data_IF_568158995946
#
_entry.id   IF_568158995946
#
_cell.length_a   1.000
_cell.length_b   1.000
_cell.length_c   1.000
_cell.angle_alpha   90.00
_cell.angle_beta   90.00
_cell.angle_gamma   90.00
#
_symmetry.space_group_name_H-M   'P 1'
#
loop_
_entity.id
_entity.type
_entity.pdbx_description
1 polymer ?
#
# COMPACT_ATOMS: atom_id res chain seq x y z
N UNK A 1 -12.74 2.46 14.22
CA UNK A 1 -12.99 0.85 14.25
C UNK A 1 -14.16 0.97 15.40
N UNK A 2 -13.69 1.42 16.69
CA UNK A 2 -14.68 1.23 17.78
C UNK A 2 -16.11 2.08 17.33
N UNK A 3 -15.58 3.28 16.61
CA UNK A 3 -16.75 4.06 16.21
C UNK A 3 -17.88 3.69 15.45
N UNK A 4 -17.51 2.99 14.43
CA UNK A 4 -18.06 1.86 13.08
C UNK A 4 -18.93 0.87 14.17
N UNK A 5 -18.26 0.48 14.65
CA UNK A 5 -19.15 -1.02 16.09
C UNK A 5 -20.32 -0.36 16.37
N UNK A 6 -19.91 1.48 17.37
CA UNK A 6 -21.13 1.62 18.18
C UNK A 6 -22.19 3.07 16.80
N UNK A 7 -21.48 3.13 15.47
CA UNK A 7 -23.05 3.40 14.86
C UNK A 7 -23.60 1.93 14.01
N UNK A 8 -23.07 1.09 14.23
CA UNK A 8 -23.54 -0.42 13.50
C UNK A 8 -24.30 -1.11 14.43
N UNK A 9 -24.21 -0.49 15.76
CA UNK A 9 -24.77 -1.14 16.98
C UNK A 9 -26.25 -0.59 16.92
N UNK A 10 -25.67 0.97 17.26
CA UNK A 10 -27.10 1.85 16.40
C UNK A 10 -28.31 1.65 15.76
N UNK A 11 -27.37 1.10 14.82
CA UNK A 11 -28.46 1.32 13.52
C UNK A 11 -28.87 -0.55 13.36
N UNK A 12 -28.85 -1.90 13.75
CA UNK A 12 -28.78 -2.58 13.93
C UNK A 12 -30.09 -3.50 14.66
N UNK A 13 -30.80 -1.82 15.90
CA UNK A 13 -31.70 -1.89 16.87
C UNK A 13 -31.56 -3.17 17.70
N UNK A 14 -31.07 -3.25 18.69
CA UNK A 14 -31.29 -4.12 19.68
C UNK A 14 -30.52 -5.51 19.79
N UNK A 15 -30.50 -6.38 18.74
CA UNK A 15 -29.74 -7.49 18.74
C UNK A 15 -28.04 -7.33 18.59
N UNK A 16 -27.54 -6.14 17.55
CA UNK A 16 -26.19 -5.76 17.31
C UNK A 16 -25.53 -5.39 18.07
N UNK A 17 -26.34 -4.83 19.41
CA UNK A 17 -25.77 -4.31 20.74
C UNK A 17 -24.41 -5.39 21.37
N UNK A 18 -24.43 -6.38 20.74
CA UNK A 18 -23.53 -7.48 21.64
C UNK A 18 -22.32 -7.64 20.93
N UNK A 19 -22.24 -7.45 19.36
CA UNK A 19 -21.08 -7.49 18.41
C UNK A 19 -20.25 -6.81 18.31
N UNK A 20 -19.31 -6.81 17.75
CA UNK A 20 -18.43 -5.64 17.50
C UNK A 20 -17.46 -6.44 16.96
N UNK A 21 -17.72 -5.75 15.94
CA UNK A 21 -16.61 -6.22 14.59
C UNK A 21 -15.33 -6.10 14.85
N UNK A 22 -14.65 -5.70 15.80
CA UNK A 22 -13.63 -5.60 16.13
C UNK A 22 -13.43 -7.18 16.69
N UNK A 23 -14.28 -7.25 17.67
CA UNK A 23 -14.23 -8.50 18.30
C UNK A 23 -14.18 -9.79 17.23
N UNK A 24 -14.69 -9.75 16.39
CA UNK A 24 -14.45 -10.64 14.98
C UNK A 24 -13.18 -11.00 14.59
N UNK A 25 -12.17 -9.77 14.57
CA UNK A 25 -11.13 -9.88 14.39
C UNK A 25 -9.69 -10.65 15.21
N UNK A 26 -10.27 -10.74 16.57
CA UNK A 26 -9.58 -11.18 18.07
C UNK A 26 -9.94 -12.39 18.43
N UNK A 27 -10.80 -13.19 17.27
CA UNK A 27 -11.57 -14.39 17.82
C UNK A 27 -10.99 -15.69 17.16
N UNK A 28 -9.67 -15.69 17.25
CA UNK A 28 -8.61 -16.43 16.48
C UNK A 28 -7.97 -17.29 18.18
N UNK A 29 -8.27 -16.44 19.60
CA UNK A 29 -7.83 -17.56 20.48
C UNK A 29 -9.17 -18.15 21.08
N UNK A 30 -8.95 -19.22 21.78
CA UNK A 30 -9.71 -20.22 21.98
C UNK A 30 -10.75 -19.74 23.19
N UNK A 31 -9.95 -18.78 23.58
CA UNK A 31 -10.56 -17.79 25.51
C UNK A 31 -11.89 -17.08 25.46
N UNK A 32 -11.64 -16.31 23.84
CA UNK A 32 -12.90 -16.05 23.63
C UNK A 32 -14.16 -15.92 22.58
N UNK A 33 -14.48 -17.19 22.51
CA UNK A 33 -15.31 -18.18 21.60
C UNK A 33 -16.34 -17.97 22.98
N UNK A 34 -15.75 -18.01 24.77
CA UNK A 34 -17.00 -18.13 25.25
C UNK A 34 -17.48 -17.32 25.56
N UNK A 35 -16.99 -15.62 25.66
CA UNK A 35 -17.98 -14.74 25.83
C UNK A 35 -19.09 -14.24 25.03
N UNK A 36 -19.24 -14.66 23.54
CA UNK A 36 -20.11 -14.32 22.15
C UNK A 36 -21.24 -15.73 22.17
N UNK A 37 -20.62 -16.94 22.94
CA UNK A 37 -21.19 -18.15 22.85
C UNK A 37 -23.11 -17.19 23.59
N UNK A 38 -23.13 -16.56 24.99
CA UNK A 38 -24.14 -16.38 25.51
C UNK A 38 -25.10 -15.18 24.78
N UNK A 39 -24.89 -14.24 23.37
CA UNK A 39 -25.50 -13.65 23.11
C UNK A 39 -26.94 -13.98 21.61
N UNK A 40 -25.63 -14.53 20.94
CA UNK A 40 -26.79 -15.17 19.68
C UNK A 40 -26.44 -16.55 19.64
N UNK A 41 -27.62 -16.89 19.44
CA UNK A 41 -28.12 -18.89 19.63
C UNK A 41 -27.78 -19.17 17.90
N UNK A 42 -27.57 -20.45 17.68
CA UNK A 42 -27.16 -20.40 16.32
C UNK A 42 -28.63 -20.63 15.35
N UNK A 43 -29.28 -21.29 16.56
CA UNK A 43 -31.23 -20.53 15.72
C UNK A 43 -31.68 -18.89 15.42
N UNK A 44 -30.30 -18.03 16.33
CA UNK A 44 -30.59 -16.86 15.85
C UNK A 44 -29.80 -16.24 14.04
N UNK A 45 -28.93 -17.13 14.02
CA UNK A 45 -28.13 -17.29 12.77
C UNK A 45 -28.77 -17.09 11.40
N UNK A 46 -30.54 -17.51 11.01
CA UNK A 46 -30.47 -18.26 10.18
C UNK A 46 -32.49 -17.18 10.29
N UNK A 47 -32.37 -16.21 11.45
CA UNK A 47 -32.91 -15.41 10.60
C UNK A 47 -33.16 -14.34 9.91
N UNK A 48 -34.19 -13.65 9.58
CA UNK A 48 -34.26 -12.41 8.63
C UNK A 48 -33.97 -11.35 9.63
N UNK A 49 -33.18 -10.14 8.74
CA UNK A 49 -32.80 -9.13 9.71
C UNK A 49 -32.47 -7.87 8.60
N UNK A 50 -32.52 -6.79 9.44
CA UNK A 50 -32.29 -5.18 8.28
C UNK A 50 -30.84 -4.90 8.66
N UNK A 51 -29.99 -5.33 7.34
CA UNK A 51 -28.41 -5.02 7.00
C UNK A 51 -28.24 -3.83 7.33
N UNK A 52 -29.28 -2.95 7.59
CA UNK A 52 -28.65 -1.34 8.09
C UNK A 52 -27.81 -1.03 6.96
N UNK A 53 -26.38 -0.58 7.46
CA UNK A 53 -25.81 0.51 6.64
C UNK A 53 -24.71 -0.62 5.71
N UNK A 54 -24.69 -1.84 5.52
CA UNK A 54 -24.00 -2.96 4.66
C UNK A 54 -24.45 -2.63 3.76
N UNK A 55 -23.12 -2.62 2.56
CA UNK A 55 -23.27 -2.14 1.14
C UNK A 55 -22.95 -2.87 0.00
N UNK A 56 -22.76 -4.68 0.79
CA UNK A 56 -22.13 -5.90 -0.07
C UNK A 56 -23.38 -6.57 -0.31
N UNK A 57 -22.99 -7.95 -0.96
CA UNK A 57 -24.26 -8.87 -1.54
C UNK A 57 -25.46 -8.62 -0.88
N UNK A 58 -26.14 -8.83 -1.53
CA UNK A 58 -27.59 -8.75 -0.82
C UNK A 58 -27.78 -10.18 0.20
N UNK A 59 -27.66 -9.92 1.63
CA UNK A 59 -28.08 -10.80 2.81
C UNK A 59 -28.90 -10.65 3.51
N UNK A 60 -29.75 -11.95 3.64
CA UNK A 60 -30.96 -11.84 4.01
C UNK A 60 -31.40 -12.64 5.40
N UNK A 61 -30.15 -13.38 5.91
CA UNK A 61 -29.96 -14.35 6.96
C UNK A 61 -28.74 -12.94 8.15
N UNK A 62 -28.76 -13.50 8.91
CA UNK A 62 -27.17 -12.78 10.08
C UNK A 62 -25.94 -13.94 9.70
N UNK A 63 -26.37 -15.21 9.32
CA UNK A 63 -25.26 -16.14 9.09
C UNK A 63 -24.64 -15.42 7.23
N UNK A 64 -25.52 -15.46 6.49
CA UNK A 64 -25.14 -14.88 4.74
C UNK A 64 -24.22 -13.43 5.14
N UNK A 65 -24.43 -12.73 6.15
CA UNK A 65 -23.74 -11.46 7.05
C UNK A 65 -22.65 -11.47 7.15
N UNK A 66 -22.82 -12.22 8.35
CA UNK A 66 -21.46 -12.92 9.06
C UNK A 66 -20.68 -13.51 8.23
N UNK A 67 -20.79 -14.77 6.95
CA UNK A 67 -20.31 -15.09 6.06
C UNK A 67 -19.45 -14.02 4.82
N UNK A 68 -20.38 -12.73 4.40
CA UNK A 68 -19.60 -12.01 4.10
C UNK A 68 -19.10 -11.11 4.66
N UNK A 69 -19.10 -10.42 6.17
CA UNK A 69 -18.14 -9.47 6.67
C UNK A 69 -16.75 -10.59 6.71
N UNK A 70 -16.62 -11.70 7.46
CA UNK A 70 -15.59 -12.51 7.22
C UNK A 70 -15.10 -12.59 6.15
N UNK A 71 -15.46 -12.33 4.83
CA UNK A 71 -14.73 -12.64 4.07
C UNK A 71 -13.90 -10.97 3.60
N UNK A 72 -14.51 -10.06 4.03
CA UNK A 72 -14.27 -8.69 3.29
C UNK A 72 -13.29 -8.41 4.38
N UNK A 73 -13.59 -8.51 5.92
CA UNK A 73 -12.85 -7.58 6.94
C UNK A 73 -12.08 -8.42 7.69
N UNK A 74 -12.15 -9.96 7.49
CA UNK A 74 -11.19 -10.81 8.32
C UNK A 74 -10.18 -12.20 7.75
N UNK A 75 -9.89 -11.47 6.01
CA UNK A 75 -9.34 -11.94 5.09
C UNK A 75 -7.83 -11.47 5.15
N UNK A 76 -7.43 -11.32 3.85
CA UNK A 76 -5.56 -10.66 3.63
C UNK A 76 -5.75 -9.21 3.67
N UNK A 77 -7.03 -8.63 3.65
CA UNK A 77 -7.18 -7.31 4.21
C UNK A 77 -7.35 -6.39 5.44
N UNK A 78 -6.70 -5.95 6.13
CA UNK A 78 -7.81 -4.64 6.89
C UNK A 78 -8.06 -3.45 6.74
N UNK A 79 -8.79 -2.64 7.05
CA UNK A 79 -9.05 -1.32 6.50
C UNK A 79 -8.81 -0.38 7.35
N UNK A 80 -9.03 1.11 7.58
CA UNK A 80 -8.90 2.10 8.95
C UNK A 80 -9.52 2.88 8.00
N UNK A 81 -11.09 2.95 8.15
CA UNK A 81 -10.91 4.41 7.39
C UNK A 81 -12.06 5.03 8.36
N UNK A 82 -12.57 5.15 9.36
CA UNK A 82 -13.84 5.39 10.26
C UNK A 82 -13.11 6.02 11.04
N UNK A 83 -11.72 6.91 10.86
CA UNK A 83 -11.44 8.00 11.53
C UNK A 83 -11.75 9.54 10.25
N UNK A 84 -12.14 9.15 9.31
CA UNK A 84 -12.68 10.26 8.30
C UNK A 84 -13.59 11.23 9.06
N UNK A 85 -13.86 12.04 8.96
CA UNK A 85 -14.99 12.64 9.35
C UNK A 85 -15.91 12.98 7.95
N UNK A 86 -15.88 12.79 6.93
CA UNK A 86 -16.50 12.41 5.72
C UNK A 86 -17.59 11.85 5.37
N UNK A 87 -19.04 11.81 5.73
CA UNK A 87 -19.62 10.75 5.64
C UNK A 87 -19.40 9.82 3.96
N UNK A 88 -19.22 10.78 2.98
CA UNK A 88 -19.47 10.42 1.73
C UNK A 88 -18.38 9.88 1.32
N UNK A 89 -16.80 10.29 2.20
CA UNK A 89 -15.86 9.62 1.82
C UNK A 89 -15.62 7.93 2.29
N UNK A 90 -16.46 7.67 3.62
CA UNK A 90 -16.85 6.48 4.45
C UNK A 90 -17.08 5.88 3.53
N UNK A 91 -18.52 6.24 3.24
CA UNK A 91 -19.40 5.26 2.64
C UNK A 91 -18.74 4.45 1.04
N UNK A 92 -18.28 5.69 0.22
CA UNK A 92 -17.64 5.33 -1.00
C UNK A 92 -16.63 4.17 -0.66
N UNK A 93 -15.75 3.95 0.04
CA UNK A 93 -14.78 3.20 0.85
C UNK A 93 -15.50 2.06 1.10
N UNK A 94 -16.46 2.25 2.47
CA UNK A 94 -17.22 1.09 2.46
C UNK A 94 -17.80 0.40 1.51
N UNK A 95 -18.37 1.19 0.47
CA UNK A 95 -19.10 0.31 -0.93
C UNK A 95 -18.10 -0.60 -1.77
N UNK A 96 -16.89 0.16 -2.20
CA UNK A 96 -15.85 -0.34 -2.56
C UNK A 96 -15.19 -2.12 -2.08
N UNK A 97 -15.56 -2.11 -1.12
CA UNK A 97 -14.50 -3.27 -0.18
C UNK A 97 -16.24 -4.04 -0.08
N UNK A 98 -16.93 -3.28 0.36
CA UNK A 98 -18.00 -5.16 0.81
C UNK A 98 -18.79 -5.01 -0.43
N UNK A 99 -18.75 -4.58 -1.75
CA UNK A 99 -18.74 -4.86 -2.81
C UNK A 99 -17.91 -5.49 -3.78
N UNK A 100 -16.43 -5.65 -3.10
CA UNK A 100 -15.57 -6.44 -3.98
C UNK A 100 -15.77 -7.91 -4.74
N UNK A 101 -15.10 -7.94 -5.45
CA UNK A 101 -15.22 -9.49 -6.26
C UNK A 101 -13.67 -9.48 -6.92
N UNK A 102 -13.26 -10.32 -6.54
CA UNK A 102 -12.07 -10.82 -6.53
C UNK A 102 -12.07 -11.96 -7.96
N UNK A 103 -13.11 -12.41 -7.86
CA UNK A 103 -13.53 -13.28 -8.64
C UNK A 103 -13.38 -13.11 -10.43
N UNK A 104 -13.97 -12.08 -10.46
CA UNK A 104 -14.47 -11.41 -11.73
C UNK A 104 -12.84 -10.77 -12.73
N UNK A 105 -12.19 -10.25 -12.02
CA UNK A 105 -10.75 -9.49 -12.37
C UNK A 105 -10.32 -10.74 -12.20
N UNK A 106 -9.92 -11.76 -11.40
CA UNK A 106 -8.53 -12.38 -11.48
C UNK A 106 -8.72 -13.83 -12.86
N UNK A 107 -8.82 -13.10 -14.02
CA UNK A 107 -8.45 -14.59 -14.93
C UNK A 107 -7.63 -15.62 -14.63
N UNK A 108 -7.07 -16.95 -14.92
CA UNK A 108 -6.26 -17.70 -15.52
C UNK A 108 -4.63 -16.69 -16.05
N UNK A 109 -5.23 -16.16 -16.96
CA UNK A 109 -3.92 -15.24 -17.40
C UNK A 109 -3.39 -14.05 -16.80
N UNK A 110 -4.39 -13.60 -15.87
CA UNK A 110 -3.74 -12.61 -15.15
C UNK A 110 -3.08 -13.38 -13.95
N UNK A 111 -3.85 -14.54 -13.25
CA UNK A 111 -3.02 -14.95 -12.37
C UNK A 111 -1.75 -15.44 -12.79
N UNK A 112 -1.44 -15.55 -13.89
CA UNK A 112 -0.51 -16.06 -14.77
C UNK A 112 0.88 -15.12 -14.56
N UNK A 113 0.28 -13.77 -15.10
CA UNK A 113 0.80 -12.55 -15.46
C UNK A 113 1.41 -12.09 -13.99
N UNK A 114 0.33 -11.83 -12.60
CA UNK A 114 0.92 -12.10 -11.29
C UNK A 114 2.36 -12.88 -10.77
N UNK A 115 1.95 -14.15 -11.15
CA UNK A 115 3.49 -15.15 -11.10
C UNK A 115 4.68 -14.88 -11.61
N UNK A 116 4.37 -14.11 -12.86
CA UNK A 116 5.83 -14.18 -13.56
C UNK A 116 6.59 -12.78 -13.29
N UNK A 117 5.49 -12.00 -12.62
CA UNK A 117 6.03 -10.61 -11.74
C UNK A 117 6.53 -11.30 -10.61
N UNK A 118 5.99 -11.80 -9.83
CA UNK A 118 6.60 -12.21 -8.34
C UNK A 118 8.06 -13.02 -9.05
N UNK A 119 8.17 -14.13 -9.56
CA UNK A 119 9.20 -15.26 -10.06
C UNK A 119 10.30 -13.95 -10.72
N UNK A 120 9.83 -12.99 -11.44
CA UNK A 120 11.13 -11.88 -12.13
C UNK A 120 11.62 -11.07 -10.63
N UNK A 121 11.06 -10.63 -9.76
CA UNK A 121 11.57 -10.49 -8.76
C UNK A 121 12.32 -11.28 -7.96
N UNK A 122 11.71 -12.28 -7.46
CA UNK A 122 12.94 -13.38 -6.54
C UNK A 122 13.44 -13.82 -7.51
N UNK A 123 13.87 -14.20 -9.21
CA UNK A 123 15.05 -14.27 -9.48
C UNK A 123 15.98 -13.57 -10.07
N UNK A 124 15.89 -12.36 -9.74
CA UNK A 124 16.76 -10.97 -9.58
C UNK A 124 17.51 -11.34 -8.57
N UNK A 125 16.70 -11.47 -7.49
CA UNK A 125 17.18 -10.81 -5.90
C UNK A 125 18.44 -12.66 -5.80
N UNK A 126 17.78 -13.53 -5.99
CA UNK A 126 18.22 -15.07 -5.90
C UNK A 126 19.89 -14.53 -6.89
N UNK A 127 19.80 -14.01 -8.47
CA UNK A 127 20.84 -13.88 -9.43
C UNK A 127 22.01 -12.96 -8.17
N UNK A 128 21.51 -11.48 -7.90
CA UNK A 128 22.18 -11.32 -6.84
C UNK A 128 22.59 -11.41 -6.01
N UNK A 129 21.92 -12.36 -5.63
CA UNK A 129 22.81 -13.06 -3.69
C UNK A 129 23.80 -14.40 -4.26
N UNK A 130 23.63 -14.91 -4.91
CA UNK A 130 24.36 -15.84 -5.45
C UNK A 130 25.97 -15.50 -6.11
N UNK A 131 25.89 -14.22 -6.96
CA UNK A 131 27.05 -13.71 -7.85
C UNK A 131 27.60 -12.61 -7.21
N UNK A 132 27.24 -12.05 -6.42
CA UNK A 132 27.70 -11.12 -5.35
C UNK A 132 27.09 -11.27 -3.68
N UNK A 133 28.20 -12.12 -3.16
CA UNK A 133 27.92 -12.71 -2.16
C UNK A 133 29.04 -11.57 -1.06
N UNK A 134 28.27 -11.12 0.26
CA UNK A 134 28.19 -10.08 1.22
C UNK A 134 28.39 -8.31 0.64
N UNK A 135 27.93 -8.26 -0.81
CA UNK A 135 27.49 -7.18 -0.95
C UNK A 135 25.95 -6.74 -0.67
N UNK A 136 25.89 -5.44 -0.19
CA UNK A 136 24.82 -4.85 0.54
C UNK A 136 23.95 -4.85 -0.85
N UNK A 137 22.56 -5.04 -1.05
CA UNK A 137 21.85 -5.01 -1.55
C UNK A 137 20.57 -4.24 -1.33
N UNK A 138 20.02 -4.81 -0.29
CA UNK A 138 18.53 -4.08 0.63
C UNK A 138 17.84 -5.20 -0.05
N UNK A 139 17.79 -6.58 -0.15
CA UNK A 139 17.12 -7.62 -0.92
C UNK A 139 15.31 -6.86 -0.78
N UNK A 140 14.55 -7.31 -1.16
CA UNK A 140 12.94 -7.96 -1.07
C UNK A 140 12.42 -8.35 -0.97
N UNK A 141 13.43 -9.71 -1.43
CA UNK A 141 13.06 -10.98 -1.17
C UNK A 141 12.02 -10.84 0.73
N UNK A 142 10.41 -11.53 0.36
CA UNK A 142 10.05 -11.37 1.40
C UNK A 142 9.10 -10.43 1.32
N UNK A 143 9.11 -9.71 0.38
CA UNK A 143 8.31 -8.06 0.05
C UNK A 143 8.01 -7.92 -1.61
N UNK A 144 8.62 -9.32 -2.26
CA UNK A 144 8.19 -9.33 -3.61
C UNK A 144 7.25 -9.33 -4.53
N UNK A 145 5.97 -8.92 -3.80
CA UNK A 145 4.44 -8.49 -4.49
C UNK A 145 4.36 -7.04 -4.54
N UNK A 146 5.66 -6.15 -4.07
CA UNK A 146 5.87 -4.97 -4.42
C UNK A 146 6.15 -4.52 -5.96
N UNK A 147 6.71 -5.85 -6.89
CA UNK A 147 6.58 -5.38 -8.42
C UNK A 147 5.72 -5.67 -8.80
N UNK A 148 4.55 -6.56 -8.33
CA UNK A 148 3.48 -6.76 -9.27
C UNK A 148 2.13 -5.37 -8.38
N UNK A 149 2.50 -5.02 -7.36
CA UNK A 149 1.63 -3.95 -7.14
C UNK A 149 2.57 -2.68 -8.16
N UNK A 150 3.48 -2.22 -7.90
CA UNK A 150 3.79 -0.92 -8.96
C UNK A 150 3.21 -1.45 -10.37
N UNK A 151 3.58 -2.70 -11.03
CA UNK A 151 3.15 -2.94 -11.86
C UNK A 151 1.09 -2.61 -12.76
N UNK A 152 0.77 -2.94 -11.12
CA UNK A 152 -0.61 -2.55 -11.33
C UNK A 152 -1.13 -1.19 -11.23
N UNK A 153 -0.35 -0.48 -10.60
CA UNK A 153 -0.43 1.15 -10.74
C UNK A 153 0.01 1.57 -11.52
N UNK A 154 0.84 1.59 -12.03
CA UNK A 154 1.48 1.86 -13.54
C UNK A 154 0.42 1.94 -14.40
N UNK A 155 -0.04 0.48 -14.95
CA UNK A 155 -0.92 0.02 -15.25
C UNK A 155 -2.58 0.97 -15.50
N UNK A 156 -3.09 0.95 -14.59
CA UNK A 156 -4.02 1.84 -13.72
C UNK A 156 -4.19 3.07 -13.76
N UNK A 157 -2.92 3.92 -13.61
CA UNK A 157 -2.73 4.97 -14.07
C UNK A 157 -2.86 5.54 -15.38
N UNK A 158 -2.51 4.54 -16.44
CA UNK A 158 -2.53 4.93 -18.27
C UNK A 158 -4.01 4.53 -18.26
N UNK A 159 -4.66 4.06 -17.37
CA UNK A 159 -6.32 4.20 -17.64
C UNK A 159 -6.67 5.03 -17.03
N UNK A 160 -6.38 6.33 -16.29
CA UNK A 160 -6.47 7.94 -15.49
C UNK A 160 -5.95 8.50 -16.59
N UNK A 161 -5.45 8.03 -17.80
CA UNK A 161 -4.86 9.20 -18.34
C UNK A 161 -3.60 10.06 -17.65
N UNK A 162 -2.68 9.22 -16.16
CA UNK A 162 -1.55 9.69 -16.13
C UNK A 162 -0.76 10.10 -16.83
N UNK A 163 0.12 11.57 -16.98
CA UNK A 163 1.08 12.15 -17.47
C UNK A 163 2.36 11.23 -16.88
N UNK A 164 2.43 11.43 -15.60
CA UNK A 164 3.90 10.79 -14.66
C UNK A 164 3.36 10.56 -13.68
N UNK A 165 4.57 9.32 -12.93
CA UNK A 165 4.20 8.98 -11.36
C UNK A 165 5.45 9.38 -11.05
N UNK A 166 5.57 10.10 -9.58
CA UNK A 166 6.57 10.80 -9.29
C UNK A 166 6.64 10.07 -8.22
N UNK A 167 8.10 9.00 -8.41
CA UNK A 167 8.10 7.89 -7.63
C UNK A 167 9.65 8.23 -6.59
N UNK A 168 9.63 8.22 -5.08
CA UNK A 168 10.20 8.20 -4.57
C UNK A 168 10.45 7.21 -3.25
N UNK A 169 11.49 7.14 -3.23
CA UNK A 169 11.44 5.28 -2.08
C UNK A 169 12.41 4.91 -1.41
N UNK A 170 12.94 4.52 -0.24
CA UNK A 170 14.28 3.83 1.01
C UNK A 170 14.82 2.99 -0.05
N UNK A 171 15.84 2.35 0.71
CA UNK A 171 16.80 1.45 -0.26
C UNK A 171 16.01 -0.40 -0.49
N UNK A 172 15.33 -0.39 0.22
CA UNK A 172 15.23 -1.81 0.19
C UNK A 172 13.89 -2.03 -0.95
N UNK A 173 14.37 -3.19 -1.81
CA UNK A 173 13.79 -3.34 -3.20
C UNK A 173 14.18 -2.23 -4.18
N UNK A 174 15.13 -1.79 -4.07
CA UNK A 174 15.02 -0.16 -5.22
C UNK A 174 15.60 -0.91 -5.87
N UNK A 175 17.11 -1.81 -5.92
CA UNK A 175 17.59 -2.40 -7.13
C UNK A 175 16.46 -3.27 -7.69
N UNK A 176 15.66 -3.98 -7.39
CA UNK A 176 14.31 -4.48 -8.34
C UNK A 176 13.72 -3.63 -9.06
N UNK A 177 13.35 -2.88 -8.28
CA UNK A 177 12.32 -1.63 -9.08
C UNK A 177 12.63 -1.09 -10.04
N UNK A 178 14.40 -0.50 -9.73
CA UNK A 178 15.36 -0.24 -11.40
C UNK A 178 15.27 -0.74 -12.35
N UNK A 179 15.12 -2.17 -12.20
CA UNK A 179 14.80 -3.24 -13.50
C UNK A 179 13.56 -3.98 -13.49
N UNK A 180 12.75 -4.27 -13.12
CA UNK A 180 11.84 -4.81 -13.15
C UNK A 180 10.90 -3.64 -13.40
N UNK A 181 10.87 -2.16 -12.99
CA UNK A 181 9.62 -1.34 -13.44
C UNK A 181 10.36 -0.56 -13.58
N UNK A 182 11.64 -0.19 -14.07
CA UNK A 182 11.91 1.33 -14.69
C UNK A 182 12.62 0.93 -15.46
N UNK A 183 13.18 -0.42 -15.98
CA UNK A 183 13.61 -1.19 -17.05
C UNK A 183 15.32 -0.25 -17.85
N UNK A 184 15.55 -0.24 -16.25
CA UNK A 184 16.99 -0.18 -16.41
C UNK A 184 17.85 -1.42 -16.93
N UNK A 185 19.09 -1.55 -17.52
CA UNK A 185 18.95 -2.76 -17.98
C UNK A 185 19.92 -3.67 -17.22
N UNK A 186 19.97 -4.55 -16.81
CA UNK A 186 20.60 -5.18 -15.94
C UNK A 186 22.16 -5.55 -15.70
N UNK A 187 22.41 -5.05 -17.31
CA UNK A 187 24.20 -5.35 -17.42
C UNK A 187 24.76 -3.87 -16.89
N UNK A 188 23.93 -2.94 -16.47
CA UNK A 188 24.31 -1.54 -16.06
C UNK A 188 24.85 -2.04 -14.76
N UNK A 189 23.44 -2.36 -14.34
CA UNK A 189 23.72 -2.75 -12.41
C UNK A 189 24.61 -3.62 -12.50
N UNK A 190 24.93 -4.54 -13.22
CA UNK A 190 26.06 -5.70 -12.86
C UNK A 190 27.38 -5.18 -13.34
N UNK A 191 27.44 -3.94 -14.12
CA UNK A 191 28.85 -3.69 -14.20
C UNK A 191 29.28 -3.00 -12.68
N UNK A 192 28.31 -2.07 -12.46
CA UNK A 192 28.36 -1.13 -10.91
C UNK A 192 28.83 -2.51 -9.91
N UNK A 193 28.24 -3.27 -9.61
CA UNK A 193 28.50 -4.64 -8.17
C UNK A 193 29.80 -5.02 -8.95
N UNK A 194 30.65 -5.19 -9.93
CA UNK A 194 31.82 -5.36 -10.65
C UNK A 194 32.71 -4.64 -10.26
N UNK A 195 32.11 -3.38 -9.96
CA UNK A 195 33.28 -2.05 -9.54
C UNK A 195 33.87 -1.76 -11.04
N UNK A 196 33.05 -1.93 -11.97
CA UNK A 196 33.24 -1.44 -13.59
C UNK A 196 32.28 -0.21 -13.73
N UNK A 197 32.99 1.02 -12.95
CA UNK A 197 31.85 1.61 -13.33
C UNK A 197 32.08 3.03 -14.59
N UNK A 198 33.36 2.46 -15.54
CA UNK A 198 33.57 3.19 -16.51
C UNK A 198 33.76 4.41 -16.20
N UNK A 199 33.59 4.86 -15.02
CA UNK A 199 34.18 6.77 -14.66
C UNK A 199 35.81 6.75 -14.67
N UNK A 200 35.67 8.23 -15.33
CA UNK A 200 37.02 8.83 -15.22
C UNK A 200 37.21 8.79 -13.91
N UNK A 201 38.75 8.99 -13.51
CA UNK A 201 39.34 8.70 -11.90
C UNK A 201 38.78 10.47 -11.63
N UNK A 202 38.30 11.43 -12.34
CA UNK A 202 37.13 12.74 -11.72
C UNK A 202 36.03 12.85 -11.74
N UNK A 203 35.23 11.19 -11.76
CA UNK A 203 34.27 11.50 -11.33
C UNK A 203 33.71 10.18 -10.01
N UNK A 204 32.91 11.00 -9.01
CA UNK A 204 32.74 9.91 -7.67
C UNK A 204 31.58 9.82 -8.11
N UNK A 205 31.28 7.82 -8.12
CA UNK A 205 30.02 7.46 -8.63
C UNK A 205 29.20 7.37 -7.44
N UNK A 206 28.30 7.72 -6.90
CA UNK A 206 26.56 7.20 -6.02
C UNK A 206 26.90 6.02 -5.66
N UNK A 207 26.49 5.50 -4.43
CA UNK A 207 25.98 3.70 -3.89
C UNK A 207 24.96 3.17 -4.93
N UNK A 208 25.25 1.92 -5.87
CA UNK A 208 23.81 2.12 -6.40
C UNK A 208 22.71 1.72 -5.66
N UNK A 209 22.27 1.72 -4.90
CA UNK A 209 21.05 2.03 -4.29
C UNK A 209 20.41 3.47 -4.09
N UNK A 210 21.37 4.28 -4.43
CA UNK A 210 20.72 5.55 -4.60
C UNK A 210 20.39 6.43 -5.51
N UNK A 211 20.71 5.31 -6.81
CA UNK A 211 20.44 5.46 -8.55
C UNK A 211 18.88 6.07 -8.36
N UNK A 212 18.54 7.55 -9.04
CA UNK A 212 17.58 7.40 -9.59
C UNK A 212 17.46 7.15 -11.34
N UNK A 213 16.34 6.72 -11.76
CA UNK A 213 16.23 6.84 -12.95
C UNK A 213 14.88 7.07 -14.09
N UNK A 214 14.78 7.25 -14.98
CA UNK A 214 13.35 8.08 -15.42
C UNK A 214 13.51 7.31 -17.12
N UNK A 215 11.92 6.47 -17.68
CA UNK A 215 11.65 6.18 -18.73
C UNK A 215 10.54 5.98 -18.86
N UNK A 216 10.10 5.93 -20.16
CA UNK A 216 8.57 6.00 -20.62
C UNK A 216 8.05 4.69 -20.64
N UNK A 217 6.93 4.39 -19.71
CA UNK A 217 6.18 3.02 -19.77
C UNK A 217 5.18 3.17 -20.49
N UNK A 218 5.33 2.06 -21.62
CA UNK A 218 4.22 1.88 -22.23
C UNK A 218 3.17 1.00 -21.38
N UNK A 219 1.51 1.84 -21.16
CA UNK A 219 0.54 0.85 -20.81
C UNK A 219 -0.85 0.30 -22.29
N UNK A 220 -1.62 -0.32 -21.21
CA UNK A 220 -2.70 -0.63 -22.09
C UNK A 220 -3.52 0.75 -23.01
N UNK A 221 -3.73 1.45 -22.27
CA UNK A 221 -4.50 2.78 -22.68
C UNK A 221 -3.28 4.57 -23.76
N UNK A 222 -2.28 4.14 -21.94
CA UNK A 222 -2.05 5.47 -22.39
C UNK A 222 -0.07 5.71 -21.54
N UNK A 223 0.67 5.83 -22.38
CA UNK A 223 2.30 6.51 -22.43
C UNK A 223 2.25 7.14 -20.27
N UNK A 224 2.86 6.47 -19.47
CA UNK A 224 3.00 7.00 -18.61
C UNK A 224 4.53 7.13 -18.19
N UNK A 225 4.81 8.46 -17.56
CA UNK A 225 6.50 8.78 -17.72
C UNK A 225 6.71 7.99 -16.09
N UNK A 226 7.39 7.47 -16.03
CA UNK A 226 7.74 7.41 -14.67
C UNK A 226 9.21 8.01 -14.37
N UNK A 227 9.16 9.12 -12.89
CA UNK A 227 10.72 9.36 -12.81
C UNK A 227 11.14 8.95 -11.28
N UNK A 228 11.97 7.58 -10.99
CA UNK A 228 12.47 7.75 -9.81
C UNK A 228 13.60 8.47 -9.31
N UNK A 229 13.23 9.50 -8.79
CA UNK A 229 14.51 10.30 -8.02
C UNK A 229 15.54 9.58 -7.15
N UNK A 230 16.50 10.28 -7.41
CA UNK A 230 17.77 10.05 -5.79
C UNK A 230 17.22 9.92 -4.76
N UNK A 231 17.62 9.04 -3.90
CA UNK A 231 17.72 9.14 -2.31
C UNK A 231 19.18 9.27 -1.79
N UNK A 232 19.13 9.89 -0.76
CA UNK A 232 19.95 10.02 0.28
C UNK A 232 20.31 8.93 1.28
N UNK A 233 21.44 8.42 1.37
CA UNK A 233 21.35 7.58 2.94
C UNK A 233 20.22 8.26 4.41
N UNK A 234 19.74 9.19 4.41
CA UNK A 234 18.95 9.54 5.32
C UNK A 234 17.55 9.00 5.15
N UNK A 235 16.58 8.11 5.30
CA UNK A 235 15.69 7.92 5.39
C UNK A 235 14.59 8.69 5.47
N UNK A 236 13.92 8.80 4.62
CA UNK A 236 12.37 9.82 4.36
C UNK A 236 12.97 11.21 3.61
N UNK A 237 14.14 11.72 3.90
CA UNK A 237 14.12 12.80 3.23
C UNK A 237 13.55 13.49 1.74
N UNK A 238 13.50 11.95 0.95
CA UNK A 238 13.10 12.38 -0.38
C UNK A 238 11.28 12.15 -0.14
N UNK A 239 10.79 12.44 0.41
CA UNK A 239 9.65 12.67 1.01
C UNK A 239 9.26 13.92 0.46
N UNK A 240 9.10 14.83 1.07
CA UNK A 240 9.42 16.35 0.10
C UNK A 240 9.75 16.93 -0.79
N UNK A 241 10.87 16.19 -1.10
CA UNK A 241 11.34 16.53 -2.91
C UNK A 241 10.53 15.62 -3.89
N UNK A 242 9.79 14.87 -3.59
CA UNK A 242 8.91 14.22 -4.08
C UNK A 242 7.70 15.00 -4.54
N UNK A 243 7.12 15.40 -3.03
CA UNK A 243 6.07 16.42 -3.27
C UNK A 243 6.53 18.09 -4.28
N UNK A 244 7.83 18.21 -4.04
CA UNK A 244 8.30 19.25 -4.60
C UNK A 244 8.10 19.24 -5.74
N UNK A 245 8.75 18.02 -6.54
CA UNK A 245 9.44 18.22 -7.92
C UNK A 245 7.48 17.74 -8.49
N UNK A 246 6.29 16.86 -7.88
CA UNK A 246 5.12 16.56 -8.51
C UNK A 246 5.02 17.99 -8.45
N UNK A 247 4.33 18.98 -7.58
CA UNK A 247 4.21 20.01 -7.42
C UNK A 247 4.52 21.06 -8.57
N UNK A 248 5.85 20.93 -9.06
CA UNK A 248 6.84 21.49 -10.20
C UNK A 248 5.74 21.27 -11.55
N UNK A 249 5.77 20.19 -11.47
CA UNK A 249 5.50 19.41 -12.88
C UNK A 249 3.78 19.62 -13.10
N UNK A 250 2.74 19.75 -11.81
CA UNK A 250 1.62 20.28 -11.68
C UNK A 250 1.25 21.49 -12.44
N UNK A 251 1.83 22.89 -11.63
CA UNK A 251 2.36 24.27 -11.86
C UNK A 251 2.59 24.57 -13.32
N UNK A 252 2.93 23.62 -14.05
CA UNK A 252 3.30 23.84 -15.65
C UNK A 252 2.17 23.34 -16.22
N UNK A 253 1.05 22.32 -15.86
CA UNK A 253 0.14 22.18 -16.25
C UNK A 253 -1.40 22.92 -15.95
N UNK A 254 -2.36 22.92 -16.93
CA UNK A 254 -3.31 23.19 -16.89
C UNK A 254 -4.14 22.59 -15.33
N UNK A 255 -5.10 23.71 -14.53
CA UNK A 255 -5.53 23.09 -13.22
C UNK A 255 -5.89 21.85 -13.33
N UNK A 256 -6.87 21.58 -14.37
CA UNK A 256 -7.74 20.06 -14.58
C UNK A 256 -6.83 19.20 -14.84
N UNK A 257 -5.93 19.59 -15.38
CA UNK A 257 -4.09 18.29 -15.98
C UNK A 257 -3.56 17.87 -14.40
N UNK A 258 -3.63 18.56 -13.18
CA UNK A 258 -2.81 18.63 -12.13
C UNK A 258 -2.68 17.08 -11.11
N UNK A 259 -3.53 16.81 -11.46
CA UNK A 259 -4.28 15.35 -11.18
C UNK A 259 -3.93 14.11 -11.80
N UNK A 260 -3.09 14.27 -12.93
CA UNK A 260 -2.22 13.15 -13.92
C UNK A 260 -1.03 13.47 -13.34
N UNK A 261 -0.62 14.07 -12.34
CA UNK A 261 0.93 14.03 -11.93
C UNK A 261 0.70 13.16 -10.55
N UNK A 262 1.19 12.11 -10.64
CA UNK A 262 1.21 11.29 -9.20
C UNK A 262 2.04 11.51 -8.62
N UNK A 263 2.45 12.17 -7.45
CA UNK A 263 3.51 11.35 -6.24
C UNK A 263 3.36 10.41 -5.79
N UNK A 264 3.99 9.29 -5.73
CA UNK A 264 4.05 7.78 -5.13
C UNK A 264 5.48 7.36 -4.30
N UNK A 265 5.22 7.30 -3.07
CA UNK A 265 6.59 7.26 -1.78
C UNK A 265 6.29 5.68 -1.45
N UNK A 266 7.36 4.84 -1.19
CA UNK A 266 7.51 3.84 -0.96
C UNK A 266 8.28 4.07 0.50
N UNK A 267 8.18 3.58 1.77
CA UNK A 267 8.53 3.46 2.39
C UNK A 267 9.12 2.63 3.32
N UNK A 268 9.78 2.32 4.43
CA UNK A 268 9.95 1.31 5.38
C UNK A 268 9.34 1.68 6.41
N UNK A 269 8.25 0.46 7.29
CA UNK A 269 7.45 0.79 8.18
C UNK A 269 8.16 1.59 9.64
N UNK A 270 9.27 1.22 10.13
CA UNK A 270 9.97 1.93 11.41
C UNK A 270 10.28 3.58 11.13
N UNK A 271 10.98 3.58 9.76
CA UNK A 271 11.36 4.90 9.28
C UNK A 271 10.01 5.46 9.06
N UNK A 272 8.81 5.12 8.70
CA UNK A 272 7.67 5.98 8.51
C UNK A 272 7.13 6.63 9.79
N UNK A 273 6.72 5.29 10.61
CA UNK A 273 6.24 5.94 12.12
C UNK A 273 7.31 6.87 12.75
N UNK A 274 8.74 6.55 12.60
CA UNK A 274 9.70 6.94 13.53
C UNK A 274 10.24 8.57 13.15
N UNK A 275 10.37 8.55 11.58
CA UNK A 275 10.89 10.05 11.08
C UNK A 275 10.26 11.34 11.44
N UNK A 276 10.55 12.13 11.97
CA UNK A 276 9.87 13.63 11.74
C UNK A 276 9.47 14.18 10.65
N UNK A 277 10.44 13.95 9.39
CA UNK A 277 10.07 14.44 8.34
C UNK A 277 8.95 14.06 7.47
N UNK A 278 8.42 12.98 7.77
CA UNK A 278 7.01 12.33 7.50
C UNK A 278 6.10 12.79 7.74
N UNK A 279 6.02 13.53 9.14
CA UNK A 279 4.84 13.98 9.55
C UNK A 279 4.78 15.44 8.97
N UNK A 280 6.11 16.13 9.12
CA UNK A 280 5.92 17.45 8.58
C UNK A 280 5.39 17.46 6.91
N UNK A 281 5.34 16.15 6.22
CA UNK A 281 5.61 16.65 5.08
C UNK A 281 3.88 16.21 4.84
N UNK A 282 3.03 15.02 5.38
CA UNK A 282 1.83 14.83 5.91
C UNK A 282 0.62 16.27 6.28
N UNK A 283 1.70 17.31 7.03
CA UNK A 283 1.57 18.02 7.30
C UNK A 283 0.88 19.34 6.38
N UNK A 284 1.88 19.10 5.37
CA UNK A 284 1.83 20.06 3.79
C UNK A 284 1.16 19.51 3.45
N UNK A 285 0.56 18.18 2.85
CA UNK A 285 -0.20 17.47 1.61
C UNK A 285 -1.16 17.79 1.23
N UNK A 286 -2.32 18.99 2.55
CA UNK A 286 -3.93 19.30 2.18
C UNK A 286 -3.46 20.93 2.37
N UNK A 287 -2.43 21.37 2.30
CA UNK A 287 -2.06 22.64 2.70
C UNK A 287 -2.00 23.73 1.63
N UNK A 288 -2.68 24.50 1.05
CA UNK A 288 -2.60 25.53 -0.19
C UNK A 288 -1.63 25.44 -1.14
N UNK A 289 -0.64 25.81 -0.32
CA UNK A 289 0.95 25.97 -1.23
C UNK A 289 1.76 24.87 -1.21
N UNK A 290 1.29 24.03 -0.61
CA UNK A 290 2.04 22.52 -1.03
C UNK A 290 1.43 21.16 -1.47
N UNK A 291 0.12 21.21 -1.42
CA UNK A 291 -0.68 20.39 -2.13
C UNK A 291 -0.49 19.61 -3.28
N UNK A 292 -0.32 18.28 -3.61
CA UNK A 292 -0.27 17.92 -4.66
C UNK A 292 -1.26 16.58 -5.53
N UNK A 293 -2.31 17.32 -4.83
CA UNK A 293 -3.78 16.39 -5.74
C UNK A 293 -3.80 15.28 -4.41
N UNK A 294 -2.81 14.40 -3.36
CA UNK A 294 -3.15 13.16 -2.75
C UNK A 294 -1.90 12.96 -3.21
N UNK A 295 -1.31 12.16 -2.12
CA UNK A 295 0.04 10.96 -2.73
C UNK A 295 -0.43 9.78 -2.47
N UNK A 296 0.03 8.59 -2.94
CA UNK A 296 0.05 7.53 -3.32
C UNK A 296 1.19 6.78 -1.82
N UNK A 297 0.81 5.97 -0.52
CA UNK A 297 2.03 5.65 0.25
C UNK A 297 1.93 4.30 -0.04
N UNK A 298 2.93 3.53 0.17
CA UNK A 298 3.28 2.20 0.20
C UNK A 298 4.35 2.28 0.91
N UNK A 299 3.90 1.23 2.27
CA UNK A 299 5.02 0.63 2.99
C UNK A 299 5.63 -0.31 3.06
N UNK A 300 6.67 -0.16 3.08
CA UNK A 300 7.15 -1.91 2.70
C UNK A 300 7.41 -2.32 4.48
N UNK A 301 6.03 -2.70 4.87
CA UNK A 301 5.88 -3.21 6.44
C UNK A 301 6.78 -4.30 6.44
N UNK A 302 7.56 -5.03 6.54
CA UNK A 302 8.65 -6.19 7.14
C UNK A 302 8.48 -6.16 8.42
N UNK A 303 8.04 -5.84 9.46
CA UNK A 303 7.78 -5.77 11.04
C UNK A 303 8.99 -5.63 11.77
N UNK A 304 10.47 -5.21 10.60
CA UNK A 304 11.52 -5.31 11.98
C UNK A 304 12.39 -3.75 11.05
N UNK A 305 12.74 -3.08 12.21
CA UNK A 305 13.44 -1.49 12.40
C UNK A 305 14.99 -2.18 12.43
N UNK A 306 15.69 -2.41 11.36
CA UNK A 306 17.21 -2.54 11.91
C UNK A 306 17.32 -3.97 12.61
N UNK A 307 17.81 -3.84 14.21
CA UNK A 307 17.75 -5.25 14.68
C UNK A 307 16.51 -4.97 15.48
N UNK A 308 15.53 -4.17 15.73
CA UNK A 308 14.39 -4.30 16.78
C UNK A 308 13.00 -5.25 15.74
N UNK A 309 12.80 -6.20 16.46
CA UNK A 309 12.07 -7.23 15.69
C UNK A 309 10.50 -7.10 16.29
N UNK A 310 10.53 -6.94 17.78
CA UNK A 310 9.63 -6.99 19.32
C UNK A 310 8.77 -5.65 18.61
N UNK A 311 7.70 -5.63 18.62
CA UNK A 311 6.68 -4.44 18.66
C UNK A 311 6.52 -3.37 19.83
N UNK A 312 6.26 -4.17 20.65
CA UNK A 312 6.92 -3.32 22.19
C UNK A 312 7.85 -2.40 21.82
N UNK A 313 9.29 -3.26 21.60
CA UNK A 313 10.39 -2.50 21.71
C UNK A 313 10.45 -1.15 20.85
N UNK A 314 9.61 -1.35 19.53
CA UNK A 314 9.70 -0.47 18.00
C UNK A 314 8.96 0.66 18.26
N UNK A 315 7.50 0.99 19.04
CA UNK A 315 6.74 1.86 18.76
C UNK A 315 5.66 1.39 19.80
N UNK A 316 5.07 3.16 20.16
CA UNK A 316 3.69 2.92 21.19
C UNK A 316 2.36 2.87 20.42
N UNK A 317 2.71 3.11 19.45
CA UNK A 317 1.54 2.42 18.60
C UNK A 317 0.71 1.28 18.07
N UNK A 318 -0.43 0.58 17.62
CA UNK A 318 -0.50 -0.58 16.97
C UNK A 318 0.17 -0.50 16.24
N UNK A 319 -0.13 0.41 15.24
CA UNK A 319 0.71 0.46 13.79
C UNK A 319 1.23 1.05 13.63
N UNK A 320 2.28 0.84 12.39
CA UNK A 320 3.49 1.90 11.80
C UNK A 320 2.88 3.35 11.41
N UNK A 321 1.26 3.32 10.65
CA UNK A 321 0.35 3.73 9.46
C UNK A 321 -0.51 4.81 10.74
N UNK A 322 -0.23 4.46 11.63
CA UNK A 322 -1.02 5.55 12.92
C UNK A 322 -0.99 7.09 12.12
N UNK A 323 0.34 7.21 12.18
CA UNK A 323 0.82 9.11 12.04
C UNK A 323 -0.01 8.99 10.71
N UNK A 324 -0.44 8.82 10.03
CA UNK A 324 -1.77 9.19 8.46
C UNK A 324 -2.86 9.47 9.31
N UNK A 325 -3.82 9.34 10.51
CA UNK A 325 -4.30 9.73 11.00
C UNK A 325 -4.77 11.16 11.46
N UNK A 326 -3.48 11.75 11.50
CA UNK A 326 -3.03 12.86 11.71
C UNK A 326 -3.98 14.03 10.24
N UNK A 327 -4.15 13.21 9.05
CA UNK A 327 -4.67 13.77 8.13
C UNK A 327 -5.87 13.06 7.28
N UNK A 328 -5.95 12.43 8.37
CA UNK A 328 -7.47 11.76 7.85
C UNK A 328 -7.75 10.87 6.62
N UNK A 329 -6.45 10.29 6.58
CA UNK A 329 -6.24 9.33 5.35
C UNK A 329 -6.20 8.34 5.50
N UNK A 330 -7.09 7.58 4.78
CA UNK A 330 -7.51 5.56 4.99
C UNK A 330 -6.55 4.72 4.65
N UNK A 331 -6.45 4.01 5.73
CA UNK A 331 -5.28 2.73 5.37
C UNK A 331 -5.89 1.53 5.06
N UNK A 332 -5.44 0.56 4.35
CA UNK A 332 -5.47 -0.33 3.70
C UNK A 332 -3.94 -1.24 3.83
N UNK A 333 -4.56 -2.03 4.72
CA UNK A 333 -3.51 -2.98 5.45
C UNK A 333 -4.06 -4.31 4.60
N UNK A 334 -2.53 -4.73 3.60
CA UNK A 334 -2.74 -6.04 2.95
C UNK A 334 -1.32 -6.92 2.87
N UNK A 335 -2.07 -8.33 3.18
CA UNK A 335 -1.03 -9.41 3.47
C UNK A 335 -0.32 -9.40 1.57
N UNK A 336 1.36 -9.32 1.36
CA UNK A 336 1.98 -9.19 0.52
C UNK A 336 1.56 -10.77 0.11
N UNK A 337 1.53 -11.85 0.67
CA UNK A 337 1.29 -13.44 0.08
C UNK A 337 0.14 -13.29 -0.75
N UNK A 338 -0.88 -12.65 -0.25
CA UNK A 338 -2.14 -12.23 -1.49
C UNK A 338 -1.74 -11.60 -2.16
N UNK A 339 -1.11 -11.50 -3.44
CA UNK A 339 -0.85 -10.85 -4.49
C UNK A 339 -2.42 -10.30 -5.71
N UNK A 340 -3.36 -10.99 -5.26
CA UNK A 340 -4.61 -10.83 -5.97
C UNK A 340 -5.40 -9.49 -5.35
N UNK A 341 -5.58 -9.78 -3.78
CA UNK A 341 -5.85 -8.72 -3.07
C UNK A 341 -4.75 -7.54 -3.17
N UNK A 342 -3.80 -7.60 -3.19
CA UNK A 342 -2.55 -6.48 -3.30
C UNK A 342 -3.03 -5.84 -4.60
N UNK A 343 -3.61 -6.40 -5.55
CA UNK A 343 -3.97 -5.69 -7.21
C UNK A 343 -5.03 -4.97 -6.61
N UNK A 344 -5.96 -5.58 -5.95
CA UNK A 344 -7.83 -4.87 -6.02
C UNK A 344 -7.03 -3.32 -5.30
N UNK A 345 -6.54 -3.40 -3.87
CA UNK A 345 -6.35 -2.50 -2.63
C UNK A 345 -5.29 -1.14 -3.63
N UNK A 346 -4.74 -1.87 -4.83
CA UNK A 346 -3.41 -0.89 -5.45
C UNK A 346 -4.69 -0.14 -6.24
N UNK A 347 -5.55 -0.98 -6.97
CA UNK A 347 -6.37 0.07 -8.27
C UNK A 347 -7.20 1.17 -6.82
N UNK A 348 -8.11 0.98 -6.00
CA UNK A 348 -8.94 1.30 -4.99
C UNK A 348 -8.11 2.57 -4.71
N UNK A 349 -7.05 2.39 -4.07
CA UNK A 349 -5.71 3.25 -3.47
C UNK A 349 -5.60 4.43 -4.62
N UNK A 350 -5.42 4.16 -5.96
CA UNK A 350 -5.25 4.82 -6.97
C UNK A 350 -6.98 5.79 -7.45
N UNK A 351 -7.65 4.99 -7.30
CA UNK A 351 -9.27 5.65 -7.83
C UNK A 351 -9.45 6.55 -6.48
N UNK A 352 -9.19 6.11 -5.09
CA UNK A 352 -9.55 7.14 -4.05
C UNK A 352 -8.92 8.65 -3.89
N UNK A 353 -7.51 8.41 -4.84
CA UNK A 353 -6.49 9.62 -4.75
C UNK A 353 -7.20 10.17 -6.01
N UNK A 354 -7.60 9.48 -6.74
CA UNK A 354 -8.32 10.65 -7.91
C UNK A 354 -9.44 10.73 -8.10
N UNK A 355 -10.46 10.17 -6.80
CA UNK A 355 -11.74 11.23 -6.78
C UNK A 355 -11.47 12.53 -5.69
N UNK A 356 -10.77 12.04 -4.56
CA UNK A 356 -10.57 12.87 -3.28
C UNK A 356 -9.56 13.69 -3.19
N UNK A 357 -8.70 13.70 -4.11
CA UNK A 357 -7.59 14.40 -4.09
C UNK A 357 -6.29 14.41 -2.87
N UNK A 358 -6.85 13.32 -2.04
CA UNK A 358 -6.03 13.06 -0.82
C UNK A 358 -4.85 12.24 -0.65
N UNK A 359 -4.18 12.04 0.01
CA UNK A 359 -3.13 10.84 0.55
C UNK A 359 -3.98 9.99 1.12
N UNK A 360 -3.53 8.31 0.48
CA UNK A 360 -3.95 7.32 0.94
C UNK A 360 -3.00 6.21 0.96
N UNK A 361 -2.88 5.56 1.95
CA UNK A 361 -1.82 4.25 2.26
C UNK A 361 -1.90 2.72 1.80
N UNK A 362 -1.37 2.08 1.17
CA UNK A 362 -1.04 0.87 1.38
C UNK A 362 0.16 0.43 2.36
N UNK A 363 -0.33 -0.29 3.52
CA UNK A 363 0.67 -0.63 4.30
C UNK A 363 0.86 -2.41 3.62
N UNK A 364 1.76 -2.58 3.19
CA UNK A 364 1.69 -4.27 2.61
C UNK A 364 2.54 -4.78 3.46
N UNK A 365 1.68 -5.95 4.39
CA UNK A 365 2.55 -6.46 5.39
C UNK A 365 2.87 -7.70 5.15
N UNK A 366 4.25 -7.47 5.14
CA UNK A 366 5.09 -8.22 4.41
C UNK A 366 6.31 -8.93 5.68
N UNK A 367 7.47 -9.46 5.19
CA UNK A 367 8.52 -9.59 6.03
C UNK A 367 9.91 -9.74 5.18
N UNK A 368 11.04 -9.76 5.97
CA UNK A 368 12.40 -9.99 5.53
C UNK A 368 13.12 -11.24 5.47
N UNK A 369 13.23 -11.64 4.53
CA UNK A 369 14.30 -12.79 4.30
C UNK A 369 15.36 -12.82 4.80
N UNK A 370 16.14 -11.85 4.20
CA UNK A 370 17.53 -11.11 4.21
C UNK A 370 18.17 -9.82 4.77
N UNK A 371 19.09 -10.32 5.50
CA UNK A 371 19.76 -8.72 6.22
C UNK A 371 19.55 -7.48 5.06
N UNK A 372 20.70 -6.99 5.20
CA UNK A 372 21.18 -5.65 4.28
C UNK A 372 21.79 -6.18 3.21
#
# INVERSE_FOLDING_TARGET
VRESAQDFKNELGGVANKVDPLTLSKFNTEDQKEEISDSVNESDLDKTFDMGSYQGPNCNTLRELFDSLNKTYCSSLGVEYMHIPNLEERKWIQTKIETMSLESDNTPEYKKWLLQRITAAEVFEKFLHNKYVGQKRFSLEGSDTLIPLLNVLIEHSGEHAMKRICLGMAHRGRLNVLINIMGKRAENLFKEFAGDLGLSKKQTGDVKYHQGFSSDIQTSKKDVHLALMFNPSHLELVNPVIEGYARYHQDKNDESERQQILPVLIHGDAAFSGQGVVMETLNMSQSRGYRTQGTVHIIINNQIGFTTSKQDDARSTDYCTDVVKMINAPVFHVNAEDPEMVSFITKLALDYRMRYKKDVVIDLMCYRRHGH
#
